data_IF_247830321480
#
_entry.id   IF_247830321480
#
_cell.length_a   1.000
_cell.length_b   1.000
_cell.length_c   1.000
_cell.angle_alpha   90.00
_cell.angle_beta   90.00
_cell.angle_gamma   90.00
#
_symmetry.space_group_name_H-M   'P 1'
#
loop_
_entity.id
_entity.type
_entity.pdbx_description
1 polymer ?
#
# COMPACT_ATOMS: atom_id res chain seq x y z
N UNK A 1 -24.68 -18.67 6.67
CA UNK A 1 -25.81 -19.67 6.34
C UNK A 1 -26.80 -19.01 5.49
N UNK A 2 -27.31 -19.09 4.70
CA UNK A 2 -29.00 -18.59 4.12
C UNK A 2 -29.87 -19.31 4.09
N UNK A 3 -30.79 -18.18 5.42
CA UNK A 3 -31.87 -18.40 5.33
C UNK A 3 -32.86 -19.24 4.03
N UNK A 4 -32.82 -19.43 3.44
CA UNK A 4 -33.13 -20.68 2.30
C UNK A 4 -32.90 -21.92 2.66
N UNK A 5 -31.88 -22.33 3.25
CA UNK A 5 -31.52 -23.80 3.96
C UNK A 5 -32.48 -24.33 4.83
N UNK A 6 -33.24 -23.22 5.78
CA UNK A 6 -34.41 -24.10 6.37
C UNK A 6 -35.83 -24.23 6.36
N UNK A 7 -36.10 -23.93 5.10
CA UNK A 7 -37.67 -23.24 4.30
C UNK A 7 -37.75 -25.24 3.60
N UNK A 8 -38.37 -26.15 4.18
CA UNK A 8 -39.29 -27.26 3.92
C UNK A 8 -39.86 -26.72 2.10
N UNK A 9 -39.71 -27.86 1.35
CA UNK A 9 -40.14 -27.58 0.22
C UNK A 9 -42.19 -28.25 0.13
N UNK A 10 -42.59 -27.16 0.07
CA UNK A 10 -44.24 -27.20 0.07
C UNK A 10 -44.94 -26.27 -0.99
N UNK A 11 -46.02 -26.43 -1.67
CA UNK A 11 -47.12 -25.27 -2.37
C UNK A 11 -47.00 -24.12 -1.39
N UNK A 12 -46.94 -23.99 -0.06
CA UNK A 12 -46.77 -22.64 0.81
C UNK A 12 -45.56 -22.11 0.86
N UNK A 13 -44.06 -22.68 0.79
CA UNK A 13 -43.08 -22.17 0.47
C UNK A 13 -42.47 -22.05 -0.28
N UNK A 14 -43.07 -21.92 -1.37
CA UNK A 14 -42.76 -20.95 -2.93
C UNK A 14 -43.08 -19.99 -2.99
N UNK A 15 -43.68 -19.20 -2.35
CA UNK A 15 -44.58 -17.76 -1.90
C UNK A 15 -43.99 -16.97 -1.64
N UNK A 16 -43.02 -17.55 -0.26
CA UNK A 16 -41.96 -17.18 0.81
C UNK A 16 -40.52 -16.98 0.24
N UNK A 17 -40.20 -18.21 -0.38
CA UNK A 17 -38.78 -18.58 -1.62
C UNK A 17 -38.62 -17.07 -2.53
N UNK A 18 -40.10 -17.32 -2.96
CA UNK A 18 -40.08 -15.89 -4.03
C UNK A 18 -39.93 -14.80 -3.50
N UNK A 19 -40.57 -14.11 -2.48
CA UNK A 19 -40.39 -12.75 -1.85
C UNK A 19 -38.56 -12.74 -1.35
N UNK A 20 -38.34 -13.89 -0.72
CA UNK A 20 -37.04 -13.71 0.31
C UNK A 20 -36.11 -13.59 -0.90
N UNK A 21 -35.86 -14.20 -2.19
CA UNK A 21 -35.50 -14.23 -3.22
C UNK A 21 -35.01 -12.53 -3.55
N UNK A 22 -36.49 -11.71 -3.48
CA UNK A 22 -36.51 -10.45 -4.14
C UNK A 22 -36.14 -9.62 -2.95
N UNK A 23 -35.94 -9.89 -2.20
CA UNK A 23 -35.74 -9.21 -0.73
C UNK A 23 -34.19 -8.95 -0.76
N UNK A 24 -34.04 -10.19 -0.99
CA UNK A 24 -32.11 -10.59 -1.19
C UNK A 24 -31.80 -9.79 -2.70
N UNK A 25 -32.38 -9.83 -3.45
CA UNK A 25 -32.02 -9.21 -4.73
C UNK A 25 -32.22 -7.83 -4.57
N UNK A 26 -32.72 -7.04 -4.38
CA UNK A 26 -33.25 -5.74 -3.39
C UNK A 26 -31.97 -5.11 -2.82
N UNK A 27 -31.82 -6.18 -1.70
CA UNK A 27 -30.69 -5.67 -0.62
C UNK A 27 -29.39 -5.63 -1.43
N UNK A 28 -29.41 -6.72 -2.35
CA UNK A 28 -27.82 -6.87 -3.09
C UNK A 28 -28.00 -5.48 -3.96
N UNK A 29 -28.53 -5.06 -4.66
CA UNK A 29 -29.05 -3.58 -5.54
C UNK A 29 -28.96 -2.29 -5.10
N UNK A 30 -29.25 -2.50 -3.32
CA UNK A 30 -28.92 -1.36 -2.73
C UNK A 30 -27.59 -1.39 -2.29
N UNK A 31 -26.86 -2.32 -1.78
CA UNK A 31 -25.84 -2.31 -1.67
C UNK A 31 -24.59 -1.91 -2.40
N UNK A 32 -24.80 -2.16 -3.78
CA UNK A 32 -24.11 -2.03 -5.30
C UNK A 32 -24.42 -0.71 -5.26
N UNK A 33 -25.50 -0.32 -4.81
CA UNK A 33 -25.65 1.16 -5.49
C UNK A 33 -24.91 2.53 -4.82
N UNK A 34 -24.99 1.84 -3.31
CA UNK A 34 -24.13 2.77 -1.76
C UNK A 34 -22.86 2.49 -1.98
N UNK A 35 -22.30 1.15 -2.32
CA UNK A 35 -20.65 1.13 -2.97
C UNK A 35 -20.56 1.58 -4.11
N UNK A 36 -21.15 2.06 -5.33
CA UNK A 36 -20.92 2.68 -6.04
C UNK A 36 -20.98 4.16 -5.71
N UNK A 37 -21.69 4.82 -4.97
CA UNK A 37 -21.76 6.16 -4.44
C UNK A 37 -20.36 6.72 -3.66
N UNK A 38 -20.16 5.65 -2.97
CA UNK A 38 -19.29 5.77 -1.45
C UNK A 38 -18.09 5.60 -2.70
N UNK A 39 -17.67 5.01 -3.92
CA UNK A 39 -16.50 4.92 -4.26
C UNK A 39 -16.09 5.72 -5.17
N UNK A 40 -17.33 6.75 -5.71
CA UNK A 40 -17.30 8.26 -6.53
C UNK A 40 -16.66 8.59 -5.62
N UNK A 41 -17.66 9.20 -4.49
CA UNK A 41 -16.93 10.12 -3.96
C UNK A 41 -15.11 9.82 -2.84
N UNK A 42 -14.93 8.98 -3.13
CA UNK A 42 -13.24 8.78 -2.27
C UNK A 42 -12.39 8.99 -3.71
N UNK A 43 -12.98 8.88 -4.95
CA UNK A 43 -12.29 9.07 -6.16
C UNK A 43 -12.61 10.58 -6.34
N UNK A 44 -13.26 11.41 -6.26
CA UNK A 44 -13.69 12.88 -6.81
C UNK A 44 -12.76 13.19 -5.49
N UNK A 45 -13.06 12.67 -4.33
CA UNK A 45 -11.49 13.37 -2.85
C UNK A 45 -10.64 12.87 -3.59
N UNK A 46 -9.68 11.65 -3.80
CA UNK A 46 -8.70 11.70 -4.18
C UNK A 46 -7.76 12.30 -5.44
N UNK A 47 -9.13 13.18 -6.68
CA UNK A 47 -8.61 13.83 -7.87
C UNK A 47 -8.25 15.55 -7.18
N UNK A 48 -9.50 15.61 -6.32
CA UNK A 48 -9.25 16.88 -5.68
C UNK A 48 -8.11 16.94 -4.88
N UNK A 49 -7.45 16.39 -4.25
CA UNK A 49 -6.05 16.21 -3.61
C UNK A 49 -4.97 16.03 -4.21
N UNK A 50 -5.21 15.69 -5.47
CA UNK A 50 -3.93 15.51 -6.81
C UNK A 50 -3.99 16.66 -7.74
N UNK A 51 -5.06 17.24 -7.71
CA UNK A 51 -5.07 18.42 -8.54
C UNK A 51 -3.95 19.48 -7.65
N UNK A 52 -4.08 19.48 -6.69
CA UNK A 52 -3.25 20.46 -5.84
C UNK A 52 -1.91 20.45 -5.51
N UNK A 53 -1.46 19.24 -5.67
CA UNK A 53 0.01 18.77 -6.20
C UNK A 53 0.40 19.33 -7.39
N UNK A 54 1.24 20.24 -7.62
CA UNK A 54 2.14 20.62 -9.04
C UNK A 54 2.86 19.38 -9.65
N UNK A 55 2.77 18.82 -11.27
CA UNK A 55 3.34 18.36 -11.87
C UNK A 55 3.14 16.40 -11.13
N UNK A 56 4.50 15.89 -11.25
CA UNK A 56 4.51 14.40 -11.21
C UNK A 56 3.18 13.39 -11.52
N UNK A 57 3.30 14.05 -13.04
CA UNK A 57 2.32 13.32 -13.82
C UNK A 57 2.26 12.01 -13.67
N UNK A 58 3.37 11.35 -14.01
CA UNK A 58 3.60 9.57 -14.14
C UNK A 58 3.50 8.81 -12.39
N UNK A 59 3.40 9.64 -11.54
CA UNK A 59 2.98 9.45 -10.05
C UNK A 59 1.60 9.78 -9.92
N UNK A 60 1.12 10.75 -10.47
CA UNK A 60 -0.74 10.72 -10.24
C UNK A 60 -1.44 9.40 -11.00
N UNK A 61 -0.63 9.33 -12.34
CA UNK A 61 -1.65 8.12 -13.47
C UNK A 61 -1.38 7.03 -12.71
N UNK A 62 -0.04 6.45 -11.88
CA UNK A 62 -0.26 5.30 -11.01
C UNK A 62 -0.86 5.41 -9.94
N UNK A 63 -0.86 6.33 -9.39
CA UNK A 63 -1.72 6.63 -8.17
C UNK A 63 -3.38 6.48 -8.09
N UNK A 64 -3.56 7.07 -9.71
CA UNK A 64 -5.39 6.45 -9.65
C UNK A 64 -5.68 5.00 -10.54
N UNK A 65 -4.51 4.59 -11.28
CA UNK A 65 -4.82 3.26 -11.64
C UNK A 65 -5.13 2.65 -10.39
N UNK A 66 -3.92 2.19 -9.20
CA UNK A 66 -3.90 2.13 -7.90
C UNK A 66 -5.63 2.10 -7.29
N UNK A 67 -5.34 3.25 -7.05
CA UNK A 67 -6.79 3.47 -6.37
C UNK A 67 -7.91 3.10 -6.77
N UNK A 68 -8.04 3.51 -8.10
CA UNK A 68 -9.42 2.44 -9.16
C UNK A 68 -9.39 1.08 -8.39
N UNK A 69 -8.56 0.30 -8.83
CA UNK A 69 -8.40 -1.21 -8.75
C UNK A 69 -8.71 -1.78 -7.15
N UNK A 70 -8.24 -0.70 -5.97
CA UNK A 70 -8.92 -0.90 -4.77
C UNK A 70 -10.18 -0.96 -4.56
N UNK A 71 -10.51 0.48 -4.97
CA UNK A 71 -12.23 0.42 -4.89
C UNK A 71 -13.13 0.04 -5.81
N UNK A 72 -12.46 -1.01 -6.69
CA UNK A 72 -13.20 -2.02 -7.28
C UNK A 72 -13.39 -3.18 -6.46
N UNK A 73 -11.76 -3.20 -6.16
CA UNK A 73 -11.91 -4.99 -5.01
C UNK A 73 -12.69 -4.54 -3.65
N UNK A 74 -13.10 -3.20 -3.28
CA UNK A 74 -13.96 -2.99 -1.99
C UNK A 74 -15.37 -3.21 -2.47
N UNK A 75 -15.69 -2.72 -3.63
CA UNK A 75 -16.90 -2.76 -4.19
C UNK A 75 -17.24 -4.55 -4.31
N UNK A 76 -16.72 -4.91 -4.84
CA UNK A 76 -16.72 -6.47 -5.31
C UNK A 76 -16.68 -7.67 -4.03
N UNK A 77 -15.71 -7.00 -2.90
CA UNK A 77 -16.01 -7.49 -1.30
C UNK A 77 -17.43 -7.12 -0.80
N UNK A 78 -18.11 -5.63 -1.10
CA UNK A 78 -19.02 -5.32 -0.17
C UNK A 78 -20.66 -6.55 -1.18
N UNK A 79 -20.02 -7.42 -2.33
CA UNK A 79 -21.36 -7.68 -2.91
C UNK A 79 -20.93 -9.25 -2.52
N UNK A 80 -20.39 -9.79 -1.46
CA UNK A 80 -20.05 -10.91 -1.59
C UNK A 80 -18.90 -11.70 -2.55
N UNK A 81 -18.44 -11.09 -3.08
CA UNK A 81 -17.57 -11.94 -4.13
C UNK A 81 -15.83 -11.87 -3.32
N UNK A 82 -15.42 -12.89 -3.58
CA UNK A 82 -13.80 -13.32 -3.03
C UNK A 82 -13.56 -12.10 -4.06
N UNK A 83 -12.42 -11.71 -3.53
CA UNK A 83 -11.27 -10.80 -4.00
C UNK A 83 -10.15 -11.35 -3.41
N UNK A 84 -8.98 -11.43 -4.18
CA UNK A 84 -7.53 -11.52 -3.76
C UNK A 84 -7.32 -10.42 -2.74
N UNK A 85 -6.20 -10.18 -1.48
CA UNK A 85 -5.72 -9.31 -1.21
C UNK A 85 -4.81 -8.52 -2.31
N UNK A 86 -5.11 -7.35 -2.48
CA UNK A 86 -4.19 -6.10 -3.64
C UNK A 86 -3.24 -5.56 -2.51
N UNK A 87 -1.99 -6.08 -2.65
CA UNK A 87 -0.65 -5.21 -2.02
C UNK A 87 -1.09 -3.52 -2.80
N UNK A 88 -0.52 -3.16 -1.83
CA UNK A 88 -0.03 -1.69 -2.09
C UNK A 88 1.37 -1.97 -2.88
N UNK A 89 1.16 -0.85 -4.04
CA UNK A 89 2.97 -0.98 -4.35
C UNK A 89 3.89 -0.15 -3.61
N UNK A 90 4.65 -0.59 -3.59
CA UNK A 90 6.26 -0.10 -2.79
C UNK A 90 6.68 1.04 -4.06
N UNK A 91 7.41 2.09 -3.64
CA UNK A 91 7.62 2.65 -4.54
C UNK A 91 9.12 3.50 -4.43
N UNK A 92 9.72 3.98 -5.61
CA UNK A 92 10.78 4.44 -5.74
C UNK A 92 11.35 5.65 -5.86
N UNK A 93 11.02 7.10 -5.05
CA UNK A 93 11.28 8.47 -5.54
C UNK A 93 12.48 8.96 -5.58
N UNK A 94 12.79 8.94 -7.23
CA UNK A 94 13.90 9.19 -7.69
C UNK A 94 14.11 10.67 -8.28
N UNK A 95 15.56 11.11 -7.95
CA UNK A 95 15.64 12.50 -7.95
C UNK A 95 16.58 13.64 -7.07
N UNK A 96 17.16 14.45 -7.20
CA UNK A 96 17.67 15.45 -6.54
C UNK A 96 17.28 15.89 -5.65
N UNK A 97 18.13 16.39 -4.45
CA UNK A 97 17.88 16.64 -3.25
C UNK A 97 16.88 17.70 -3.50
N UNK A 98 16.20 18.22 -2.40
CA UNK A 98 15.04 19.51 -2.31
C UNK A 98 13.74 19.54 -3.42
N UNK A 99 13.99 18.13 -4.23
CA UNK A 99 12.71 17.98 -5.24
C UNK A 99 11.06 17.48 -4.18
N UNK A 100 11.11 17.97 -2.97
CA UNK A 100 10.22 17.47 -2.29
C UNK A 100 9.70 16.37 -1.74
N UNK A 101 10.51 15.14 -1.91
CA UNK A 101 10.18 13.96 -2.12
C UNK A 101 9.23 13.58 -0.49
N UNK A 102 10.07 14.00 0.33
CA UNK A 102 9.63 13.29 2.25
C UNK A 102 8.05 14.20 1.64
N UNK A 103 7.84 15.64 1.18
CA UNK A 103 6.68 16.29 1.19
C UNK A 103 5.63 15.41 0.42
N UNK A 104 5.96 14.59 -0.70
CA UNK A 104 5.17 14.05 -1.63
C UNK A 104 5.12 12.96 -0.75
N UNK A 105 5.74 11.96 0.03
CA UNK A 105 5.04 11.03 0.70
C UNK A 105 4.42 11.53 1.82
N UNK A 106 4.40 12.30 2.47
CA UNK A 106 3.50 12.59 3.59
C UNK A 106 2.02 13.17 2.88
N UNK A 107 2.01 14.03 1.81
CA UNK A 107 0.63 13.96 0.97
C UNK A 107 0.23 12.92 0.51
N UNK A 108 1.06 11.73 0.20
CA UNK A 108 0.64 10.26 -0.16
C UNK A 108 -0.01 9.95 1.26
N UNK A 109 0.37 9.93 2.09
CA UNK A 109 0.25 8.88 3.39
C UNK A 109 -1.05 9.27 3.48
N UNK A 110 -1.52 10.82 3.76
CA UNK A 110 -3.14 11.51 3.81
C UNK A 110 -4.21 10.60 2.67
N UNK A 111 -3.44 10.98 1.45
CA UNK A 111 -4.22 10.58 0.55
C UNK A 111 -4.72 9.08 0.76
N UNK A 112 -4.00 7.77 1.16
CA UNK A 112 -3.79 6.70 0.85
C UNK A 112 -4.82 6.44 2.45
N UNK A 113 -4.30 7.04 3.29
CA UNK A 113 -5.79 7.24 4.84
C UNK A 113 -7.08 7.35 4.41
N UNK A 114 -7.06 8.38 4.04
CA UNK A 114 -8.62 8.96 3.14
C UNK A 114 -9.27 8.19 2.48
N UNK A 115 -8.77 7.42 1.63
CA UNK A 115 -9.31 6.51 0.55
C UNK A 115 -9.55 5.09 1.40
N UNK A 116 -8.99 4.73 2.28
CA UNK A 116 -9.33 3.65 3.65
C UNK A 116 -7.93 2.83 3.13
N UNK A 117 -7.31 2.25 2.60
CA UNK A 117 -5.83 1.67 2.02
C UNK A 117 -4.98 1.78 3.15
N UNK A 118 -4.55 3.10 3.93
CA UNK A 118 -3.83 3.11 4.81
C UNK A 118 -4.70 3.02 6.71
N UNK A 119 -4.64 2.55 7.17
CA UNK A 119 -5.08 2.55 8.61
C UNK A 119 -5.03 4.02 8.93
N UNK A 120 -3.45 4.68 8.76
CA UNK A 120 -2.84 5.93 9.10
C UNK A 120 -2.65 6.66 8.09
N UNK A 121 -2.01 8.00 8.29
CA UNK A 121 -1.82 9.16 7.10
C UNK A 121 -0.19 8.98 7.74
N UNK A 122 0.39 7.95 8.89
CA UNK A 122 1.81 8.01 9.43
C UNK A 122 2.64 7.61 8.00
N UNK A 123 3.57 8.84 8.29
CA UNK A 123 4.97 8.97 7.59
C UNK A 123 6.07 9.00 8.17
N UNK A 124 6.71 7.56 8.39
CA UNK A 124 7.64 7.32 9.32
C UNK A 124 9.40 7.44 8.59
N UNK A 125 9.80 8.59 8.68
CA UNK A 125 10.93 8.71 7.92
C UNK A 125 12.35 8.61 8.63
N UNK A 126 12.93 7.55 7.91
CA UNK A 126 14.17 6.72 8.23
C UNK A 126 15.05 6.80 7.39
N UNK A 127 16.71 7.54 7.65
CA UNK A 127 18.07 6.92 7.29
C UNK A 127 18.82 5.69 7.59
N UNK A 128 19.59 6.36 6.76
CA UNK A 128 20.83 4.81 7.19
C UNK A 128 21.24 4.74 8.77
N UNK A 129 21.58 5.91 9.53
CA UNK A 129 21.81 5.88 10.61
C UNK A 129 20.88 5.68 11.99
N UNK A 130 19.21 5.20 11.51
CA UNK A 130 18.16 5.07 12.32
C UNK A 130 17.98 3.23 11.79
N UNK A 131 18.56 2.98 11.14
CA UNK A 131 18.39 1.76 10.67
C UNK A 131 19.50 0.70 11.56
N UNK A 132 21.05 1.06 10.88
CA UNK A 132 22.05 0.51 11.04
C UNK A 132 22.78 0.62 12.45
N UNK A 133 23.04 -0.20 13.16
CA UNK A 133 23.29 0.20 14.41
C UNK A 133 24.92 0.09 14.41
N UNK A 134 25.83 0.15 15.61
CA UNK A 134 26.96 0.40 15.74
C UNK A 134 28.33 -0.78 15.47
N UNK A 135 27.21 -2.15 16.55
CA UNK A 135 27.75 -3.17 16.63
C UNK A 135 27.49 -4.24 15.92
N UNK A 136 27.56 -5.54 15.63
CA UNK A 136 27.33 -6.64 15.21
C UNK A 136 25.79 -7.23 16.11
N UNK A 137 24.86 -7.29 15.69
CA UNK A 137 23.44 -8.26 15.95
C UNK A 137 22.80 -6.66 16.18
N UNK A 138 23.12 -5.52 16.43
CA UNK A 138 22.19 -4.49 16.58
C UNK A 138 21.27 -4.44 15.01
N UNK A 139 21.54 -4.03 14.13
CA UNK A 139 20.99 -3.48 12.89
C UNK A 139 19.99 -4.17 13.22
N UNK A 140 19.74 -5.73 13.07
CA UNK A 140 18.15 -6.27 12.88
C UNK A 140 16.90 -5.28 14.01
N UNK A 141 17.68 -5.75 15.37
CA UNK A 141 16.32 -4.85 16.35
C UNK A 141 16.34 -3.45 16.32
N UNK A 142 17.33 -3.00 15.57
CA UNK A 142 17.19 -1.63 15.34
C UNK A 142 16.16 -1.12 14.12
N UNK A 143 16.17 -1.93 13.22
CA UNK A 143 15.47 -1.68 11.68
C UNK A 143 14.01 -2.39 12.06
N UNK A 144 13.77 -3.27 13.08
CA UNK A 144 12.43 -3.81 12.97
C UNK A 144 11.64 -2.91 14.30
N UNK A 145 12.64 -1.78 15.03
CA UNK A 145 11.84 -1.10 15.62
C UNK A 145 11.08 -0.06 14.94
N UNK A 146 12.06 0.62 13.89
CA UNK A 146 11.41 1.54 12.88
C UNK A 146 10.36 1.16 12.32
N UNK A 147 10.33 -0.13 11.17
CA UNK A 147 9.80 -0.63 10.74
C UNK A 147 7.87 -1.21 11.77
N UNK A 148 8.23 -1.51 12.52
CA UNK A 148 7.19 -1.38 13.55
C UNK A 148 6.01 -0.16 13.78
N UNK A 149 6.94 0.92 14.00
CA UNK A 149 6.66 2.28 14.25
C UNK A 149 6.35 2.90 12.85
N UNK A 150 6.44 2.57 11.78
CA UNK A 150 5.86 2.69 10.55
C UNK A 150 4.36 1.88 10.37
N UNK A 151 4.06 0.55 10.92
CA UNK A 151 3.05 -0.06 10.63
C UNK A 151 1.93 0.24 10.38
N UNK A 152 1.05 -0.05 9.89
CA UNK A 152 -0.58 0.84 9.30
C UNK A 152 -0.31 2.15 8.74
N UNK A 153 0.90 2.77 7.93
CA UNK A 153 1.50 3.79 7.35
C UNK A 153 2.63 3.64 6.55
N UNK A 154 3.35 4.64 6.18
CA UNK A 154 4.93 4.77 5.38
C UNK A 154 6.09 4.63 6.09
N UNK A 155 6.76 3.45 5.32
CA UNK A 155 8.22 3.83 5.98
C UNK A 155 8.66 4.47 4.96
N UNK A 156 9.20 5.21 4.93
CA UNK A 156 10.16 6.38 3.99
C UNK A 156 11.85 6.75 4.45
N UNK A 157 12.17 5.51 3.24
CA UNK A 157 13.72 5.48 3.43
C UNK A 157 14.45 6.03 2.74
N UNK A 158 15.26 7.39 3.04
CA UNK A 158 15.69 8.71 2.46
C UNK A 158 17.32 8.13 2.14
N UNK A 159 17.54 8.41 0.91
CA UNK A 159 19.05 7.95 0.48
C UNK A 159 19.04 6.81 0.68
N UNK A 160 18.28 6.06 0.46
CA UNK A 160 18.16 4.27 0.36
C UNK A 160 19.44 3.44 -0.03
N UNK A 161 20.03 4.49 -1.26
CA UNK A 161 21.15 3.58 -1.85
C UNK A 161 22.36 3.58 -0.43
N UNK A 162 22.45 4.42 0.35
CA UNK A 162 23.60 3.78 1.17
C UNK A 162 23.54 2.83 2.59
N UNK A 163 22.24 2.46 1.69
CA UNK A 163 22.22 0.76 2.64
C UNK A 163 22.87 -0.07 1.96
N UNK A 164 23.40 -0.05 0.95
CA UNK A 164 23.74 -1.05 0.11
C UNK A 164 25.16 -0.46 -0.73
N UNK A 165 25.79 -1.75 0.00
CA UNK A 165 27.29 -1.60 -0.49
C UNK A 165 27.59 -1.38 -1.93
N UNK A 166 28.37 -0.44 -2.45
CA UNK A 166 29.11 -0.41 -3.95
C UNK A 166 30.37 -0.98 -4.39
N UNK A 167 30.82 -1.42 -3.09
CA UNK A 167 32.13 -2.24 -3.49
C UNK A 167 31.85 -4.07 -2.40
N UNK A 168 32.02 -5.28 -3.02
CA UNK A 168 32.42 -6.34 -1.99
C UNK A 168 33.52 -6.50 -1.23
N UNK A 169 34.10 -5.39 -0.67
CA UNK A 169 34.94 -5.06 0.57
C UNK A 169 34.69 -5.75 1.36
N UNK A 170 35.47 -6.56 1.98
CA UNK A 170 35.40 -7.76 3.14
C UNK A 170 34.77 -6.91 4.52
N UNK A 171 34.62 -5.97 4.92
CA UNK A 171 34.05 -5.13 5.68
C UNK A 171 32.86 -5.47 5.63
N UNK A 172 32.23 -5.58 7.02
CA UNK A 172 31.03 -5.95 7.39
C UNK A 172 29.93 -5.25 7.52
N UNK A 173 29.07 -4.60 6.09
CA UNK A 173 28.23 -3.19 5.88
C UNK A 173 26.77 -4.12 6.09
N UNK A 174 26.78 -3.49 7.61
CA UNK A 174 25.28 -4.49 8.21
C UNK A 174 24.41 -3.57 7.53
N UNK A 175 24.43 -2.24 6.41
CA UNK A 175 23.54 -1.95 5.55
C UNK A 175 22.60 -2.73 4.88
N UNK A 176 23.20 -3.51 4.28
CA UNK A 176 22.36 -4.99 3.82
C UNK A 176 21.52 -5.87 4.55
N UNK A 177 21.90 -5.63 6.25
CA UNK A 177 20.82 -6.83 7.01
C UNK A 177 19.73 -5.95 7.27
N UNK A 178 19.97 -4.42 7.15
CA UNK A 178 18.40 -3.53 7.23
C UNK A 178 17.74 -3.54 6.03
N UNK A 179 18.48 -3.37 5.11
CA UNK A 179 17.22 -3.71 3.62
C UNK A 179 16.89 -5.17 3.81
N UNK A 180 17.44 -6.37 3.72
CA UNK A 180 16.70 -7.22 4.07
C UNK A 180 15.52 -7.36 5.00
N UNK A 181 16.20 -6.69 6.11
CA UNK A 181 14.84 -6.87 7.24
C UNK A 181 13.08 -6.01 6.71
N UNK A 182 13.77 -4.71 6.33
CA UNK A 182 12.79 -4.05 5.34
C UNK A 182 11.87 -4.58 4.24
N UNK A 183 12.75 -5.57 3.22
CA UNK A 183 12.15 -6.48 2.18
C UNK A 183 11.92 -7.32 2.91
N UNK A 184 11.74 -8.13 3.93
CA UNK A 184 10.83 -9.40 4.41
C UNK A 184 10.11 -8.92 4.91
N UNK A 185 9.34 -7.57 5.20
CA UNK A 185 8.15 -7.12 5.47
C UNK A 185 7.10 -6.58 4.44
N UNK A 186 7.62 -6.48 2.97
CA UNK A 186 6.98 -5.91 2.01
C UNK A 186 5.88 -6.82 1.79
N UNK A 187 5.87 -8.29 1.89
CA UNK A 187 4.49 -8.96 0.88
C UNK A 187 3.63 -8.92 2.46
N UNK A 188 4.27 -8.41 3.36
CA UNK A 188 2.91 -8.55 4.41
C UNK A 188 1.72 -7.98 4.40
N UNK A 189 1.94 -6.70 3.56
CA UNK A 189 0.88 -5.86 3.27
C UNK A 189 0.65 -4.61 4.70
N UNK A 190 1.22 -4.83 5.52
CA UNK A 190 0.65 -3.95 6.69
C UNK A 190 1.14 -2.12 6.56
N UNK A 191 2.20 -2.24 5.78
CA UNK A 191 3.12 -1.31 5.42
C UNK A 191 3.47 -0.95 4.39
N UNK A 192 3.33 0.68 3.75
CA UNK A 192 3.76 0.69 2.67
C UNK A 192 5.43 1.52 2.48
N UNK A 193 6.54 1.01 1.80
CA UNK A 193 7.46 1.30 1.84
C UNK A 193 8.09 2.30 0.78
N UNK A 194 8.48 3.20 0.90
CA UNK A 194 9.33 4.41 -0.18
C UNK A 194 10.65 4.53 -0.39
N UNK A 195 11.57 4.20 -1.15
CA UNK A 195 12.70 4.54 -0.97
C UNK A 195 12.76 5.90 -1.96
N UNK A 196 13.76 6.68 -1.37
CA UNK A 196 14.27 7.52 -2.18
C UNK A 196 15.59 8.13 -2.22
N UNK A 197 16.11 8.80 -3.42
CA UNK A 197 17.42 9.15 -3.27
C UNK A 197 17.76 9.46 -4.99
N UNK A 198 18.93 9.93 -5.24
CA UNK A 198 19.55 10.60 -5.95
C UNK A 198 19.16 9.30 -7.83
N UNK A 199 18.90 9.90 -8.41
CA UNK A 199 18.51 9.20 -9.48
C UNK A 199 19.57 7.95 -9.68
N UNK A 200 20.59 8.44 -10.14
CA UNK A 200 21.87 7.23 -10.69
C UNK A 200 22.13 6.22 -9.50
N UNK A 201 22.53 6.46 -8.22
CA UNK A 201 22.85 5.47 -7.38
C UNK A 201 21.07 5.16 -7.37
N UNK A 202 20.27 5.41 -7.31
CA UNK A 202 18.90 3.95 -7.29
C UNK A 202 19.08 3.82 -8.10
N UNK A 203 19.01 3.44 -9.62
CA UNK A 203 18.75 2.30 -10.69
C UNK A 203 19.96 1.71 -10.12
N UNK A 204 21.43 2.20 -10.09
CA UNK A 204 22.07 0.73 -9.69
C UNK A 204 22.01 0.27 -8.87
N UNK A 205 21.23 0.69 -7.71
CA UNK A 205 20.83 -0.80 -6.54
C UNK A 205 19.60 -1.00 -7.36
N UNK A 206 18.34 -0.70 -7.81
CA UNK A 206 17.39 -1.31 -8.37
C UNK A 206 18.06 -2.70 -9.67
N UNK A 207 18.64 -2.56 -10.47
CA UNK A 207 18.91 -3.08 -11.47
C UNK A 207 19.86 -4.88 -10.65
N UNK A 208 20.97 -3.94 -9.83
CA UNK A 208 21.77 -4.66 -9.08
C UNK A 208 21.02 -5.77 -8.13
N UNK A 209 19.73 -5.81 -7.71
CA UNK A 209 19.35 -6.40 -6.75
C UNK A 209 17.27 -7.00 -7.59
N UNK A 210 17.30 -8.33 -8.09
CA UNK A 210 16.35 -8.60 -8.59
C UNK A 210 15.29 -8.51 -7.86
N UNK A 211 15.04 -8.50 -6.50
CA UNK A 211 13.86 -8.68 -5.19
C UNK A 211 13.85 -7.16 -5.37
N UNK A 212 14.56 -6.15 -5.24
CA UNK A 212 13.67 -4.66 -5.23
C UNK A 212 12.67 -4.61 -6.52
N UNK A 213 13.66 -4.92 -8.06
CA UNK A 213 12.82 -4.65 -8.96
C UNK A 213 11.60 -5.13 -9.42
N UNK A 214 11.31 -6.42 -8.86
CA UNK A 214 10.07 -7.00 -8.42
C UNK A 214 9.14 -6.53 -7.37
N UNK A 215 9.13 -5.75 -6.68
CA UNK A 215 8.68 -5.69 -5.44
C UNK A 215 8.30 -4.21 -5.27
N UNK A 216 9.25 -3.05 -6.37
CA UNK A 216 9.17 -1.33 -6.22
C UNK A 216 8.98 -1.11 -7.94
N UNK A 217 8.28 0.08 -7.06
CA UNK A 217 7.48 0.64 -9.08
C UNK A 217 8.05 1.53 -8.56
#
# INVERSE_FOLDING_TARGET
MTPLNHLSPGPGSEKLRQLLNQYLEEQRKRRALEACSETKAKMDELEGELSKIVGLHDLKLQLRKWARGMLLDERRRALGLKVGARRPPHMAFLGNPGTGKTMVARILGKLLHMVGILPTDKVTEVQRTDLVGEFVGHTGPKTRRMIKEAEGGILFVDEAYRLIPMQKSDDKDYGLEALEEIMSVMDSGKIIVIFAGYSEPMKRVIYSNEGFCRRVT
#
